data_IF_229012923253
#
_entry.id   IF_229012923253
#
_cell.length_a   1.000
_cell.length_b   1.000
_cell.length_c   1.000
_cell.angle_alpha   90.00
_cell.angle_beta   90.00
_cell.angle_gamma   90.00
#
_symmetry.space_group_name_H-M   'P 1'
#
loop_
_entity.id
_entity.type
_entity.pdbx_description
1 polymer ?
#
# COMPACT_ATOMS: atom_id res chain seq x y z
N UNK A 1 -13.39 9.17 22.72
CA UNK A 1 -12.43 8.39 21.31
C UNK A 1 -11.37 7.77 21.74
N UNK A 2 -11.04 5.91 21.55
CA UNK A 2 -9.66 5.93 21.99
C UNK A 2 -9.02 6.35 20.91
N UNK A 3 -7.81 6.71 21.34
CA UNK A 3 -6.54 7.18 21.00
C UNK A 3 -5.81 6.05 20.49
N UNK A 4 -4.83 5.60 19.21
CA UNK A 4 -3.71 4.71 18.64
C UNK A 4 -2.72 5.71 18.05
N UNK A 5 -1.17 5.06 18.86
CA UNK A 5 0.04 5.55 18.07
C UNK A 5 0.00 4.71 16.92
N UNK A 6 0.11 5.60 15.55
CA UNK A 6 1.06 5.46 14.72
C UNK A 6 2.24 5.77 14.64
N UNK A 7 3.52 4.74 14.50
CA UNK A 7 4.77 4.31 14.30
C UNK A 7 5.29 3.98 12.91
N UNK A 8 6.24 5.10 11.82
CA UNK A 8 6.17 4.54 10.59
C UNK A 8 7.88 4.84 10.99
N UNK A 9 8.78 4.08 9.98
CA UNK A 9 10.26 4.07 9.66
C UNK A 9 9.95 4.79 8.16
N UNK A 10 10.59 5.82 7.92
CA UNK A 10 10.91 6.42 7.31
C UNK A 10 12.00 7.38 7.17
N UNK A 11 12.63 7.72 5.74
CA UNK A 11 14.32 8.62 5.69
C UNK A 11 13.97 9.82 6.60
N UNK A 12 14.60 10.45 6.98
CA UNK A 12 15.03 11.66 7.80
C UNK A 12 14.71 13.13 6.77
N UNK A 13 15.38 12.72 5.52
CA UNK A 13 15.63 14.19 4.27
C UNK A 13 13.99 14.08 4.13
N UNK A 14 13.05 12.65 3.74
CA UNK A 14 11.80 13.05 3.48
C UNK A 14 10.65 13.12 4.01
N UNK A 15 10.74 13.00 5.45
CA UNK A 15 9.74 13.21 6.96
C UNK A 15 10.57 15.28 6.55
N UNK A 16 11.27 15.35 6.46
CA UNK A 16 11.42 16.73 6.77
C UNK A 16 10.98 17.60 5.90
N UNK A 17 10.96 16.92 4.56
CA UNK A 17 10.27 17.41 3.35
C UNK A 17 8.95 17.29 3.07
N UNK A 18 8.41 16.46 3.89
CA UNK A 18 6.93 16.22 3.77
C UNK A 18 6.44 17.16 5.41
N UNK A 19 7.23 17.48 6.53
CA UNK A 19 6.78 18.63 7.55
C UNK A 19 7.05 20.02 6.71
N UNK A 20 7.66 20.47 6.09
CA UNK A 20 7.93 21.49 5.43
C UNK A 20 6.68 21.80 3.73
N UNK A 21 6.46 20.87 3.45
CA UNK A 21 4.95 21.09 2.41
C UNK A 21 4.08 21.05 3.08
N UNK A 22 3.69 19.89 4.81
CA UNK A 22 2.72 20.48 4.92
C UNK A 22 2.30 21.97 5.47
N UNK A 23 3.62 22.23 6.12
CA UNK A 23 3.75 23.60 6.69
C UNK A 23 3.03 24.74 6.24
N UNK A 24 3.66 24.77 4.69
CA UNK A 24 3.04 25.53 3.45
C UNK A 24 1.66 25.48 3.06
N UNK A 25 0.77 24.53 3.56
CA UNK A 25 -0.52 24.38 3.45
C UNK A 25 -1.08 25.04 4.78
N UNK A 26 -0.64 25.53 5.50
CA UNK A 26 -0.79 25.81 7.24
C UNK A 26 -0.82 24.74 8.30
N UNK A 27 -0.60 23.22 7.90
CA UNK A 27 -1.19 21.95 8.48
C UNK A 27 0.19 21.27 9.05
N UNK A 28 0.02 21.24 10.23
CA UNK A 28 0.97 19.69 10.60
C UNK A 28 0.72 18.55 10.10
N UNK A 29 2.30 18.20 10.20
CA UNK A 29 2.20 16.78 8.71
C UNK A 29 0.97 15.62 9.24
N UNK A 30 1.04 15.56 10.95
CA UNK A 30 -0.07 14.47 11.43
C UNK A 30 -1.35 14.48 10.86
N UNK A 31 -2.05 16.08 10.47
CA UNK A 31 -3.41 16.41 10.41
C UNK A 31 -3.53 15.92 9.03
N UNK A 32 -2.51 16.04 8.14
CA UNK A 32 -2.51 15.62 6.56
C UNK A 32 -2.34 14.09 6.70
N UNK A 33 -1.32 13.50 7.37
CA UNK A 33 -1.62 11.66 7.19
C UNK A 33 -3.02 11.70 7.91
N UNK A 34 -3.40 11.85 9.15
CA UNK A 34 -4.78 11.37 9.27
C UNK A 34 -6.20 11.95 8.17
N UNK A 35 -6.18 12.76 7.35
CA UNK A 35 -6.95 13.72 6.28
C UNK A 35 -6.58 12.12 5.32
N UNK A 36 -5.37 11.57 5.23
CA UNK A 36 -5.36 10.46 3.61
C UNK A 36 -5.72 9.85 4.32
N UNK A 37 -5.23 8.94 5.40
CA UNK A 37 -5.96 7.66 6.44
C UNK A 37 -7.51 7.49 6.12
N UNK A 38 -8.15 8.80 6.87
CA UNK A 38 -9.67 9.29 6.27
C UNK A 38 -10.50 9.16 4.76
N UNK A 39 -9.30 9.37 4.00
CA UNK A 39 -10.18 9.43 2.72
C UNK A 39 -9.72 8.10 2.16
N UNK A 40 -8.68 7.52 2.38
CA UNK A 40 -8.26 6.04 2.06
C UNK A 40 -9.66 5.33 2.45
N UNK A 41 -9.68 5.12 4.02
CA UNK A 41 -10.81 4.39 4.43
C UNK A 41 -12.47 4.75 3.93
N UNK A 42 -12.46 5.87 3.82
CA UNK A 42 -13.60 6.22 3.09
C UNK A 42 -14.02 5.79 2.16
N UNK A 43 -12.77 6.14 0.65
CA UNK A 43 -13.10 6.03 -0.21
C UNK A 43 -12.95 4.11 -1.01
N UNK A 44 -11.70 3.85 -0.19
CA UNK A 44 -11.61 2.64 -0.51
C UNK A 44 -10.53 2.70 -1.41
N UNK A 45 -9.94 3.55 -1.92
CA UNK A 45 -8.94 4.21 -2.83
C UNK A 45 -7.95 5.20 -2.73
N UNK A 46 -6.40 5.03 -3.06
CA UNK A 46 -5.50 5.87 -2.43
C UNK A 46 -5.15 5.46 -4.30
N UNK A 47 -4.81 7.26 -4.32
CA UNK A 47 -4.15 7.67 -5.37
C UNK A 47 -2.49 7.91 -5.45
N UNK A 48 -1.86 7.03 -6.54
CA UNK A 48 -0.75 7.36 -6.21
C UNK A 48 -0.46 8.04 -7.98
N UNK A 49 -0.41 9.16 -7.89
CA UNK A 49 -0.74 9.45 -9.38
C UNK A 49 1.08 9.72 -10.09
N UNK A 50 1.72 9.74 -9.29
CA UNK A 50 3.01 9.62 -10.25
C UNK A 50 4.28 9.00 -9.68
N UNK A 51 3.73 8.08 -8.71
CA UNK A 51 4.28 7.02 -8.18
C UNK A 51 4.65 6.10 -9.66
N UNK A 52 5.94 5.86 -10.02
CA UNK A 52 6.84 5.06 -10.60
C UNK A 52 6.46 3.38 -10.39
N UNK A 53 5.88 2.47 -11.52
CA UNK A 53 5.30 1.40 -10.97
C UNK A 53 6.55 0.47 -10.18
N UNK A 54 8.05 0.45 -10.40
CA UNK A 54 9.15 0.22 -9.74
C UNK A 54 8.91 0.70 -8.37
N UNK A 55 8.67 2.07 -8.18
CA UNK A 55 8.78 2.64 -6.47
C UNK A 55 8.02 2.13 -5.90
N UNK A 56 6.29 1.99 -6.50
CA UNK A 56 5.21 1.08 -5.97
C UNK A 56 5.86 -0.41 -5.65
N UNK A 57 6.35 -1.17 -6.50
CA UNK A 57 6.82 -2.42 -6.33
C UNK A 57 7.96 -2.77 -5.31
N UNK A 58 9.16 -1.73 -4.96
CA UNK A 58 9.61 -1.42 -4.06
C UNK A 58 9.11 -1.75 -2.57
N UNK A 59 8.47 -0.77 -2.62
CA UNK A 59 7.50 -0.33 -0.96
C UNK A 59 6.52 -2.01 -0.95
N UNK A 60 6.08 -2.88 -2.30
CA UNK A 60 5.20 -3.60 -1.74
C UNK A 60 6.06 -4.96 -1.57
N UNK A 61 7.52 -5.16 -2.50
CA UNK A 61 8.02 -5.96 -1.69
C UNK A 61 8.79 -5.84 -0.56
N UNK A 62 9.25 -4.55 0.36
CA UNK A 62 9.54 -4.18 1.70
C UNK A 62 8.56 -4.29 2.33
N UNK A 63 7.14 -4.55 1.98
CA UNK A 63 6.07 -4.66 2.89
C UNK A 63 5.71 -6.35 3.00
N UNK A 64 6.18 -6.90 1.75
CA UNK A 64 6.23 -8.73 1.90
C UNK A 64 6.98 -9.32 2.66
N UNK A 65 8.06 -8.88 2.93
CA UNK A 65 9.31 -9.07 4.03
C UNK A 65 8.41 -9.32 5.33
N UNK A 66 7.81 -9.21 5.83
CA UNK A 66 6.46 -8.81 7.09
C UNK A 66 5.57 -9.93 6.29
N UNK A 67 6.13 -11.36 7.56
CA UNK A 67 5.74 -12.38 7.43
C UNK A 67 4.00 -13.16 7.19
N UNK A 68 3.42 -11.59 7.99
CA UNK A 68 1.79 -11.35 8.23
C UNK A 68 1.34 -11.13 6.51
N UNK A 69 2.35 -10.57 5.89
CA UNK A 69 1.56 -9.87 4.50
C UNK A 69 1.48 -10.91 3.90
N UNK A 70 2.64 -11.96 3.73
CA UNK A 70 3.44 -13.03 2.76
C UNK A 70 1.78 -14.03 2.83
N UNK A 71 1.53 -14.38 4.32
CA UNK A 71 0.76 -15.40 5.01
C UNK A 71 -1.03 -14.90 4.11
N UNK A 72 -0.87 -13.93 3.80
CA UNK A 72 -2.65 -13.19 3.53
C UNK A 72 -2.62 -13.16 1.97
N UNK A 73 -1.30 -13.11 1.19
CA UNK A 73 -1.07 -13.06 -0.25
C UNK A 73 -1.27 -15.04 -0.22
N UNK A 74 -0.71 -15.82 -0.15
CA UNK A 74 -0.87 -17.15 -0.32
C UNK A 74 -2.11 -17.20 -0.36
N UNK A 75 -2.84 -17.08 1.00
CA UNK A 75 -4.26 -17.66 0.98
C UNK A 75 -4.72 -16.75 -0.38
N UNK A 76 -5.19 -15.71 -0.31
CA UNK A 76 -5.63 -14.91 -1.75
C UNK A 76 -5.33 -15.91 -2.51
N UNK A 77 -3.85 -16.02 -3.35
CA UNK A 77 -3.34 -16.64 -4.24
C UNK A 77 -4.29 -18.24 -4.62
N UNK A 78 -4.30 -18.54 -3.17
CA UNK A 78 -4.90 -20.61 -3.01
C UNK A 78 -5.95 -20.35 -3.71
N UNK A 79 -6.85 -19.24 -3.04
CA UNK A 79 -8.09 -18.83 -3.09
C UNK A 79 -8.86 -18.25 -4.78
N UNK A 80 -7.88 -17.32 -5.37
CA UNK A 80 -7.83 -17.58 -6.76
C UNK A 80 -7.90 -19.12 -7.84
N UNK A 81 -6.52 -19.79 -7.54
CA UNK A 81 -6.65 -20.74 -7.97
C UNK A 81 -7.52 -21.91 -8.08
N UNK A 82 -8.46 -21.85 -6.66
CA UNK A 82 -9.51 -22.86 -6.06
C UNK A 82 -10.28 -22.12 -7.30
N UNK A 83 -10.43 -21.16 -6.77
CA UNK A 83 -11.99 -20.42 -8.14
C UNK A 83 -11.93 -20.76 -9.52
N UNK A 84 -10.55 -20.24 -10.22
CA UNK A 84 -10.19 -20.34 -11.54
C UNK A 84 -9.25 -21.68 -11.78
N UNK A 85 -9.08 -22.69 -11.86
CA UNK A 85 -8.57 -23.68 -11.83
C UNK A 85 -8.31 -23.66 -13.60
N UNK A 86 -6.93 -23.22 -14.03
CA UNK A 86 -6.59 -23.00 -15.28
C UNK A 86 -6.82 -24.37 -16.11
N UNK A 87 -7.90 -24.67 -17.13
CA UNK A 87 -8.24 -25.50 -17.69
C UNK A 87 -7.16 -25.47 -18.80
N UNK A 88 -6.05 -25.86 -18.82
CA UNK A 88 -4.63 -26.47 -19.62
C UNK A 88 -5.40 -27.79 -20.61
N UNK A 89 -6.06 -27.37 -21.26
CA UNK A 89 -6.53 -27.90 -22.79
C UNK A 89 -6.11 -26.56 -23.61
N UNK A 90 -4.88 -26.88 -24.02
CA UNK A 90 -4.78 -26.05 -25.52
C UNK A 90 -4.35 -27.69 -26.10
N UNK A 91 -5.28 -27.79 -26.76
CA UNK A 91 -5.35 -28.99 -27.68
C UNK A 91 -4.08 -29.27 -28.63
N UNK A 92 -3.31 -29.98 -28.76
CA UNK A 92 -2.56 -29.84 -29.98
C UNK A 92 -3.34 -30.08 -31.28
N UNK A 93 -3.16 -28.96 -32.31
CA UNK A 93 -2.81 -28.89 -33.58
C UNK A 93 -1.81 -28.20 -33.98
N UNK A 94 -0.99 -29.25 -34.36
CA UNK A 94 0.19 -28.82 -35.47
C UNK A 94 0.13 -30.57 -36.00
#
# INVERSE_FOLDING_TARGET
MQQTQLTIRIDQKLKKQAQNTAENFGLPLSSLIKAFLTNVVKTKKFALNECSDEYFDSIIMESCRDKQITSKLEKLAGAVIKKYPTNKKIKSKI
#
